data_IF_619987321194
#
_entry.id   IF_619987321194
#
_cell.length_a   1.000
_cell.length_b   1.000
_cell.length_c   1.000
_cell.angle_alpha   90.00
_cell.angle_beta   90.00
_cell.angle_gamma   90.00
#
_symmetry.space_group_name_H-M   'P 1'
#
loop_
_entity.id
_entity.type
_entity.pdbx_description
1 polymer ?
#
# COMPACT_ATOMS: atom_id res chain seq x y z
N UNK A 1 -3.91 9.04 20.57
CA UNK A 1 -2.86 8.56 19.48
C UNK A 1 -1.46 8.79 20.78
N UNK A 2 -1.37 9.95 21.77
CA UNK A 2 -0.36 9.81 22.60
C UNK A 2 -0.80 9.94 23.94
N UNK A 3 0.41 8.62 24.47
CA UNK A 3 -0.15 8.32 26.09
C UNK A 3 0.43 9.35 27.14
N UNK A 4 1.55 10.54 26.60
CA UNK A 4 1.95 11.96 27.75
C UNK A 4 1.29 12.89 27.04
N UNK A 5 0.03 13.21 28.09
CA UNK A 5 -0.54 14.61 28.50
C UNK A 5 -0.05 15.72 27.87
N UNK A 6 1.59 15.62 28.16
CA UNK A 6 2.73 17.16 28.22
C UNK A 6 3.07 16.79 26.49
N UNK A 7 2.96 15.94 26.31
CA UNK A 7 3.08 16.17 24.12
C UNK A 7 2.13 15.41 23.63
N UNK A 8 0.88 16.20 23.49
CA UNK A 8 -0.78 15.78 23.20
C UNK A 8 -0.74 15.39 21.59
N UNK A 9 0.67 16.21 20.60
CA UNK A 9 0.73 15.75 19.52
C UNK A 9 1.34 14.78 18.60
N UNK A 10 2.20 13.61 19.46
CA UNK A 10 2.43 12.72 19.03
C UNK A 10 1.94 11.49 19.00
N UNK A 11 2.40 10.33 18.19
CA UNK A 11 1.84 9.44 18.41
C UNK A 11 2.80 8.28 19.04
N UNK A 12 2.29 7.59 19.49
CA UNK A 12 3.43 6.75 20.57
C UNK A 12 3.21 4.98 20.75
N UNK A 13 3.82 4.20 20.86
CA UNK A 13 3.55 2.68 21.45
C UNK A 13 2.23 3.03 22.29
N UNK A 14 2.45 3.18 23.36
CA UNK A 14 1.41 2.90 24.29
C UNK A 14 -0.07 3.53 24.09
N UNK A 15 0.13 4.91 23.54
CA UNK A 15 -1.49 5.55 23.19
C UNK A 15 -1.92 5.05 21.82
N UNK A 16 -1.57 4.02 21.35
CA UNK A 16 -1.91 3.53 19.72
C UNK A 16 -2.43 2.05 20.40
N UNK A 17 -1.84 1.41 21.39
CA UNK A 17 -2.33 0.54 22.05
C UNK A 17 -4.00 0.62 22.84
N UNK A 18 -3.63 1.53 23.19
CA UNK A 18 -5.09 2.52 24.16
C UNK A 18 -6.02 2.42 22.90
N UNK A 19 -6.25 2.56 22.19
CA UNK A 19 -7.18 2.74 21.25
C UNK A 19 -8.47 2.20 21.63
N UNK A 20 -9.84 2.42 21.75
CA UNK A 20 -11.03 1.85 21.39
C UNK A 20 -11.95 2.78 20.22
N UNK A 21 -12.72 1.42 20.01
CA UNK A 21 -13.35 1.70 18.89
C UNK A 21 -14.34 3.39 19.53
N UNK A 22 -15.13 3.49 20.30
CA UNK A 22 -15.58 4.62 20.19
C UNK A 22 -15.01 5.86 20.55
N UNK A 23 -13.17 5.87 20.87
CA UNK A 23 -12.42 7.20 20.39
C UNK A 23 -12.41 7.44 18.49
N UNK A 24 -12.36 6.04 17.97
CA UNK A 24 -12.47 6.33 16.44
C UNK A 24 -13.85 6.88 16.20
N UNK A 25 -14.64 6.24 16.59
CA UNK A 25 -16.25 6.53 16.34
C UNK A 25 -16.89 8.01 16.65
N UNK A 26 -15.98 8.93 18.00
CA UNK A 26 -16.43 10.38 18.39
C UNK A 26 -15.51 11.38 17.49
N UNK A 27 -14.21 10.84 17.13
CA UNK A 27 -13.25 11.61 16.28
C UNK A 27 -13.65 11.73 15.42
N UNK A 28 -14.08 10.72 14.36
CA UNK A 28 -14.24 11.11 13.30
C UNK A 28 -15.47 10.84 12.73
N UNK A 29 -16.53 11.74 13.72
CA UNK A 29 -17.80 11.71 14.00
C UNK A 29 -18.62 11.24 13.55
N UNK A 30 -18.28 9.37 13.42
CA UNK A 30 -18.69 8.50 12.78
C UNK A 30 -20.50 8.56 13.02
N UNK A 31 -21.49 8.38 12.30
CA UNK A 31 -23.29 8.84 12.06
C UNK A 31 -23.57 7.94 11.53
N UNK A 32 -24.58 8.11 11.33
CA UNK A 32 -25.73 7.21 10.24
C UNK A 32 -25.26 8.25 9.06
N UNK A 33 -25.44 9.43 9.29
CA UNK A 33 -25.06 10.56 7.77
C UNK A 33 -23.85 10.56 7.79
N UNK A 34 -22.97 10.37 8.75
CA UNK A 34 -21.51 10.09 7.90
C UNK A 34 -20.56 8.41 8.75
N UNK A 35 -21.23 7.46 7.64
CA UNK A 35 -20.80 6.09 8.29
C UNK A 35 -19.42 5.81 8.28
N UNK A 36 -18.42 5.04 8.75
CA UNK A 36 -17.19 4.92 8.48
C UNK A 36 -17.10 3.17 8.40
N UNK A 37 -17.22 2.96 7.55
CA UNK A 37 -16.96 0.98 7.60
C UNK A 37 -15.74 0.72 8.19
N UNK A 38 -15.85 -0.32 9.08
CA UNK A 38 -14.55 -0.99 8.96
C UNK A 38 -14.57 -0.09 10.43
N UNK A 39 -14.59 0.03 11.39
CA UNK A 39 -14.76 1.16 12.66
C UNK A 39 -13.23 -0.43 13.44
N UNK A 40 -13.44 -0.98 13.54
CA UNK A 40 -13.01 -2.18 14.45
C UNK A 40 -11.72 -2.46 14.11
N UNK A 41 -12.07 -2.87 12.54
CA UNK A 41 -10.42 -3.22 11.87
C UNK A 41 -9.49 -2.23 11.69
N UNK A 42 -9.70 -0.93 11.79
CA UNK A 42 -9.32 0.05 11.82
C UNK A 42 -8.20 0.71 13.04
N UNK A 43 -9.29 0.25 14.58
CA UNK A 43 -8.72 0.32 15.42
C UNK A 43 -7.44 -1.34 16.15
N UNK A 44 -8.00 -2.25 15.09
CA UNK A 44 -7.06 -3.57 15.36
C UNK A 44 -5.70 -2.84 14.75
N UNK A 45 -5.35 -2.43 13.21
CA UNK A 45 -4.54 -1.87 12.85
C UNK A 45 -3.65 -0.98 13.25
N UNK A 46 -4.14 -0.14 13.97
CA UNK A 46 -3.52 1.08 15.30
C UNK A 46 -2.92 0.63 16.09
N UNK A 47 -3.54 -0.55 17.00
CA UNK A 47 -3.18 -1.23 17.93
C UNK A 47 -1.80 -2.05 17.41
N UNK A 48 -2.15 -2.90 16.48
CA UNK A 48 -0.85 -3.65 15.30
C UNK A 48 0.38 -2.64 15.30
N UNK A 49 0.20 -1.43 14.68
CA UNK A 49 1.02 -0.31 14.87
C UNK A 49 1.62 0.28 16.02
N UNK A 50 0.89 0.10 16.60
CA UNK A 50 1.07 0.33 18.37
C UNK A 50 2.24 -0.68 18.90
N UNK A 51 1.79 -2.04 18.59
CA UNK A 51 3.04 -3.25 18.92
C UNK A 51 4.42 -3.14 18.14
N UNK A 52 4.10 -3.12 16.93
CA UNK A 52 5.07 -2.57 15.87
C UNK A 52 6.14 -2.13 15.82
N UNK A 53 5.81 -0.73 16.84
CA UNK A 53 6.83 0.36 17.04
C UNK A 53 7.58 0.25 18.35
N UNK A 54 7.53 -1.11 19.09
CA UNK A 54 7.80 -1.22 20.40
C UNK A 54 9.43 -2.03 19.77
N UNK A 55 9.66 -2.33 18.66
CA UNK A 55 11.35 -2.38 17.87
C UNK A 55 12.18 -1.38 17.88
N UNK A 56 13.04 -1.21 18.85
CA UNK A 56 13.67 0.13 18.98
C UNK A 56 14.71 0.19 18.24
N UNK A 57 15.30 -1.39 17.30
CA UNK A 57 16.12 -1.15 16.58
C UNK A 57 15.69 -0.02 15.54
N UNK A 58 14.28 -0.46 14.69
CA UNK A 58 13.56 1.01 13.79
C UNK A 58 13.19 2.32 14.50
N UNK A 59 12.75 1.77 15.40
CA UNK A 59 11.86 2.86 15.98
C UNK A 59 12.72 3.12 17.51
N UNK A 60 13.20 4.08 17.69
CA UNK A 60 14.08 4.36 18.89
C UNK A 60 13.17 4.88 20.29
N UNK A 61 12.21 5.36 19.64
CA UNK A 61 11.28 6.34 20.20
C UNK A 61 10.04 5.42 20.81
N UNK A 62 10.02 4.43 20.12
CA UNK A 62 8.93 3.67 19.88
C UNK A 62 7.87 4.40 19.83
N UNK A 63 7.52 5.57 18.73
CA UNK A 63 6.67 6.04 17.79
C UNK A 63 6.81 5.74 16.08
N UNK A 64 5.65 5.66 15.41
CA UNK A 64 5.99 5.37 14.04
C UNK A 64 6.59 6.33 13.18
N UNK A 65 7.30 7.86 13.87
CA UNK A 65 7.71 8.85 13.00
C UNK A 65 9.03 8.49 13.62
N UNK A 66 9.40 7.59 14.43
CA UNK A 66 11.06 7.11 14.75
C UNK A 66 11.77 6.03 13.81
N UNK A 67 10.77 6.12 12.51
CA UNK A 67 11.65 4.99 11.29
C UNK A 67 12.72 6.02 10.65
N UNK A 68 12.59 7.42 11.13
CA UNK A 68 12.95 8.47 10.24
C UNK A 68 14.57 8.37 11.02
N UNK A 69 14.11 8.65 12.49
CA UNK A 69 15.41 8.76 13.18
C UNK A 69 16.35 7.31 13.14
N UNK A 70 15.56 6.30 12.61
CA UNK A 70 16.41 5.08 12.06
C UNK A 70 17.03 5.36 10.46
N UNK A 71 16.40 5.92 9.70
CA UNK A 71 16.64 6.08 8.35
C UNK A 71 17.97 7.16 8.23
N UNK A 72 17.79 8.06 9.39
CA UNK A 72 18.64 9.22 9.13
C UNK A 72 20.26 8.42 9.94
N UNK A 73 20.17 8.00 10.57
CA UNK A 73 21.33 7.18 11.22
C UNK A 73 21.95 6.43 10.39
N UNK A 74 21.19 5.56 9.48
CA UNK A 74 21.51 4.70 8.77
C UNK A 74 21.99 5.26 7.17
N UNK A 75 21.67 6.60 6.57
CA UNK A 75 21.34 7.24 4.89
C UNK A 75 22.01 8.68 5.36
N UNK A 76 21.97 9.23 6.82
CA UNK A 76 22.17 10.84 6.75
C UNK A 76 20.91 11.20 5.85
N UNK A 77 21.08 12.16 5.23
CA UNK A 77 20.02 13.08 4.56
C UNK A 77 19.61 12.38 3.12
N UNK A 78 20.73 11.36 2.62
CA UNK A 78 20.40 11.03 1.35
C UNK A 78 20.11 9.55 1.54
N UNK A 79 18.10 9.64 1.81
CA UNK A 79 17.89 8.32 1.86
C UNK A 79 17.51 7.51 0.34
N UNK A 80 18.26 6.08 0.31
CA UNK A 80 17.08 5.15 -0.98
C UNK A 80 16.39 5.11 -0.99
N UNK A 81 15.30 4.98 -1.84
CA UNK A 81 13.83 4.88 -1.89
C UNK A 81 13.97 3.08 -1.65
N UNK A 82 14.82 2.05 -2.10
CA UNK A 82 14.83 0.74 -1.50
C UNK A 82 14.95 1.13 -0.01
N UNK A 83 15.86 1.72 0.61
CA UNK A 83 16.13 1.75 2.19
C UNK A 83 14.81 2.07 3.04
N UNK A 84 14.20 2.82 2.36
CA UNK A 84 12.65 3.46 2.83
C UNK A 84 11.54 2.53 2.93
N UNK A 85 11.58 1.80 1.69
CA UNK A 85 11.05 0.54 1.44
C UNK A 85 11.48 -0.28 2.58
N UNK A 86 12.31 -0.72 2.65
CA UNK A 86 13.17 -1.62 3.63
C UNK A 86 12.21 -1.74 4.93
N UNK A 87 12.98 -0.35 5.24
CA UNK A 87 12.36 -0.05 7.01
C UNK A 87 10.90 -0.32 6.96
N UNK A 88 9.86 0.03 6.07
CA UNK A 88 8.68 -0.13 6.13
C UNK A 88 8.48 -1.20 5.86
N UNK A 89 8.92 -2.32 5.15
CA UNK A 89 9.11 -3.71 5.17
C UNK A 89 9.28 -4.27 6.56
N UNK A 90 10.44 -4.03 7.13
CA UNK A 90 11.22 -4.39 8.16
C UNK A 90 10.14 -4.01 9.62
N UNK A 91 9.58 -2.87 9.57
CA UNK A 91 9.35 -2.19 11.19
C UNK A 91 8.15 -2.24 10.81
N UNK A 92 6.71 -2.66 9.65
CA UNK A 92 5.19 -1.97 9.67
C UNK A 92 4.97 -3.51 8.78
N UNK A 93 5.38 -4.29 8.25
CA UNK A 93 4.97 -5.15 7.78
C UNK A 93 3.96 -6.06 8.33
N UNK A 94 4.03 -6.51 9.60
CA UNK A 94 3.55 -6.96 10.67
C UNK A 94 1.96 -6.80 10.94
N UNK A 95 2.09 -5.11 10.54
CA UNK A 95 0.61 -4.65 10.94
C UNK A 95 -0.53 -4.84 9.89
N UNK A 96 -0.05 -5.48 8.74
CA UNK A 96 -0.77 -6.14 7.62
C UNK A 96 -1.32 -7.22 8.51
N UNK A 97 -2.60 -7.40 7.62
CA UNK A 97 -3.63 -8.69 8.13
C UNK A 97 -2.16 -9.99 7.53
N UNK A 98 -1.74 -11.00 7.86
CA UNK A 98 -1.00 -12.15 7.40
C UNK A 98 -2.03 -13.20 7.24
N UNK A 99 -1.88 -13.69 6.12
CA UNK A 99 -2.22 -15.37 5.78
C UNK A 99 -0.98 -16.16 5.67
N UNK A 100 -0.11 -15.89 5.11
CA UNK A 100 1.22 -16.40 5.34
C UNK A 100 2.28 -16.23 6.27
N UNK A 101 2.59 -17.21 7.30
CA UNK A 101 3.92 -17.20 8.44
C UNK A 101 4.93 -17.83 7.65
N UNK A 102 6.21 -17.68 7.88
CA UNK A 102 7.29 -18.30 7.63
C UNK A 102 8.22 -18.16 8.21
N UNK A 103 8.59 -19.44 9.28
CA UNK A 103 9.59 -18.98 10.72
C UNK A 103 9.28 -17.57 11.42
N UNK A 104 7.73 -17.67 11.89
CA UNK A 104 7.46 -16.59 12.43
C UNK A 104 7.26 -15.50 12.29
N UNK A 105 7.76 -15.43 10.84
CA UNK A 105 7.39 -14.11 10.41
C UNK A 105 6.41 -14.14 9.78
N UNK A 106 5.46 -13.15 9.76
CA UNK A 106 4.17 -12.57 8.44
C UNK A 106 4.61 -12.51 7.45
N UNK A 107 4.46 -12.29 6.49
CA UNK A 107 4.80 -12.37 5.22
C UNK A 107 3.74 -11.30 4.32
N UNK A 108 2.56 -10.99 5.15
CA UNK A 108 1.62 -9.83 4.93
C UNK A 108 1.36 -10.27 3.48
N UNK A 109 1.49 -9.66 2.16
CA UNK A 109 0.56 -9.55 1.32
C UNK A 109 1.88 -10.19 0.05
N UNK A 110 1.54 -11.56 0.30
CA UNK A 110 2.04 -13.04 -0.13
C UNK A 110 1.48 -13.70 -0.15
N UNK A 111 1.35 -14.03 -1.39
CA UNK A 111 0.12 -15.59 -1.76
C UNK A 111 0.92 -16.32 -2.41
N UNK A 112 0.78 -18.04 -2.54
CA UNK A 112 0.91 -19.34 -3.12
C UNK A 112 0.26 -19.56 -3.93
N UNK A 113 0.95 -19.39 -5.36
CA UNK A 113 0.31 -19.44 -6.73
C UNK A 113 0.18 -21.08 -7.35
N UNK A 114 -1.37 -21.84 -7.09
CA UNK A 114 -1.12 -23.22 -7.06
C UNK A 114 -0.11 -23.76 -8.50
N UNK A 115 -0.92 -23.21 -9.17
CA UNK A 115 -0.28 -23.28 -10.96
C UNK A 115 1.56 -23.73 -11.36
N UNK A 116 1.85 -22.83 -10.40
CA UNK A 116 3.28 -22.97 -10.29
C UNK A 116 4.13 -23.61 -8.56
N UNK A 117 3.09 -23.12 -7.73
CA UNK A 117 3.68 -23.41 -6.21
C UNK A 117 4.92 -22.29 -5.97
N UNK A 118 4.64 -21.64 -6.17
CA UNK A 118 5.81 -20.39 -5.82
C UNK A 118 4.86 -19.34 -5.03
N UNK A 119 5.81 -18.55 -4.40
CA UNK A 119 5.33 -17.37 -3.05
C UNK A 119 5.76 -16.10 -4.10
N UNK A 120 4.08 -15.57 -4.63
CA UNK A 120 4.11 -14.02 -5.25
C UNK A 120 3.97 -12.92 -4.38
N UNK A 121 5.16 -12.03 -4.21
CA UNK A 121 5.35 -11.02 -3.03
C UNK A 121 4.37 -9.64 -3.64
N UNK A 122 3.60 -9.08 -3.26
CA UNK A 122 3.36 -7.62 -4.14
C UNK A 122 3.25 -6.43 -2.96
N UNK A 123 3.27 -6.54 -1.23
CA UNK A 123 3.27 -6.09 -0.40
C UNK A 123 2.68 -4.45 -1.01
N UNK A 124 1.51 -4.20 -1.38
CA UNK A 124 1.00 -3.45 -1.98
C UNK A 124 1.11 -2.27 -1.07
N UNK A 125 0.67 -2.15 -0.21
CA UNK A 125 0.51 -0.98 1.07
C UNK A 125 1.35 -0.81 1.67
N UNK A 126 2.54 -1.51 2.07
CA UNK A 126 3.84 -1.00 2.03
C UNK A 126 4.66 -0.53 1.39
N UNK A 127 4.42 -0.83 -0.06
CA UNK A 127 4.74 0.06 -1.51
C UNK A 127 4.26 1.37 -1.17
N UNK A 128 2.91 1.74 -1.47
CA UNK A 128 2.10 2.70 -1.26
C UNK A 128 2.33 3.92 0.01
N UNK A 129 2.79 3.04 1.00
CA UNK A 129 2.90 3.82 2.10
C UNK A 129 4.61 4.75 2.21
N UNK A 130 5.34 3.56 1.09
CA UNK A 130 6.58 4.45 0.70
C UNK A 130 6.72 5.09 -0.13
N UNK A 131 5.62 5.17 -0.74
CA UNK A 131 5.95 6.62 -1.89
C UNK A 131 5.22 7.58 -1.16
N UNK A 132 3.98 7.54 -0.56
CA UNK A 132 3.23 8.32 0.76
C UNK A 132 4.24 9.44 1.55
N UNK A 133 5.43 8.14 1.80
CA UNK A 133 6.32 9.07 2.73
C UNK A 133 7.69 9.94 1.89
N UNK A 134 7.77 9.69 0.67
CA UNK A 134 8.69 10.28 -0.44
C UNK A 134 8.60 12.25 -0.11
N UNK A 135 7.66 12.37 -0.26
CA UNK A 135 6.97 13.83 -0.38
C UNK A 135 6.99 14.77 1.38
N UNK A 136 6.59 14.15 2.46
CA UNK A 136 6.88 15.06 3.56
C UNK A 136 8.18 15.03 3.86
N UNK A 137 9.10 13.78 3.43
CA UNK A 137 10.75 13.81 3.85
C UNK A 137 11.36 14.23 3.02
N UNK A 138 10.92 15.00 2.04
CA UNK A 138 11.58 16.00 1.14
C UNK A 138 11.35 17.13 1.42
N UNK A 139 10.15 17.60 1.79
CA UNK A 139 9.48 18.89 2.48
C UNK A 139 10.10 19.46 3.55
N UNK A 140 10.71 19.01 4.76
CA UNK A 140 11.60 18.49 5.57
C UNK A 140 13.37 18.41 5.45
N UNK A 141 13.97 18.52 4.12
CA UNK A 141 15.04 18.77 3.85
C UNK A 141 16.05 17.40 3.28
N UNK A 142 15.30 16.26 3.46
CA UNK A 142 15.76 14.67 3.35
C UNK A 142 15.77 14.70 1.50
N UNK A 143 16.78 14.01 0.97
CA UNK A 143 16.68 13.84 -0.49
C UNK A 143 16.41 11.89 -0.51
N UNK A 144 15.46 11.97 -1.04
CA UNK A 144 15.16 10.53 -1.55
C UNK A 144 15.70 10.31 -3.08
N UNK A 145 16.42 9.07 -3.28
CA UNK A 145 16.95 8.83 -4.48
C UNK A 145 16.75 7.44 -5.17
N UNK A 146 16.74 7.32 -6.09
CA UNK A 146 16.26 5.86 -7.27
C UNK A 146 15.01 5.55 -6.43
N UNK A 147 14.02 6.18 -6.75
CA UNK A 147 12.87 6.45 -6.69
C UNK A 147 12.29 5.40 -8.05
N UNK A 148 12.82 5.35 -8.92
CA UNK A 148 12.45 4.77 -9.88
C UNK A 148 13.20 3.34 -10.08
N UNK A 149 13.48 2.89 -8.90
CA UNK A 149 13.69 1.08 -8.80
C UNK A 149 12.32 0.84 -7.94
N UNK A 150 11.27 1.66 -7.47
CA UNK A 150 10.39 1.28 -7.15
C UNK A 150 9.14 0.85 -7.51
N UNK A 151 8.47 -0.61 -7.46
CA UNK A 151 7.52 -0.92 -8.68
C UNK A 151 6.18 -0.19 -8.18
N UNK A 152 5.77 -0.83 -9.70
CA UNK A 152 3.74 -0.75 -9.20
C UNK A 152 3.00 -1.29 -8.44
N UNK A 153 1.67 -0.47 -8.37
CA UNK A 153 0.81 -0.85 -7.12
C UNK A 153 -0.05 -2.01 -7.79
N UNK A 154 -0.29 -3.61 -7.16
CA UNK A 154 -1.06 -4.02 -7.98
C UNK A 154 -2.48 -3.59 -6.85
N UNK A 155 -3.01 -2.86 -7.43
CA UNK A 155 -4.07 -2.49 -6.92
C UNK A 155 -5.47 -2.34 -8.08
N UNK A 156 -6.38 -2.69 -7.61
CA UNK A 156 -7.68 -2.88 -8.75
C UNK A 156 -7.67 -2.04 -9.44
N UNK A 157 -7.48 -0.69 -9.52
CA UNK A 157 -7.74 0.69 -9.96
C UNK A 157 -6.73 0.91 -11.05
N UNK A 158 -5.64 0.06 -11.22
CA UNK A 158 -4.68 -0.12 -12.04
C UNK A 158 -4.60 -0.88 -12.80
N UNK A 159 -4.84 -2.29 -12.30
CA UNK A 159 -5.21 -3.64 -12.98
C UNK A 159 -6.88 -3.55 -13.31
N UNK A 160 -7.84 -2.60 -12.70
CA UNK A 160 -9.01 -2.36 -13.97
C UNK A 160 -9.07 -1.54 -15.27
N UNK A 161 -8.09 -0.51 -14.99
CA UNK A 161 -7.31 0.24 -16.25
C UNK A 161 -7.08 -0.44 -17.28
N UNK A 162 -6.60 -1.55 -16.94
CA UNK A 162 -5.13 -2.10 -18.08
C UNK A 162 -6.05 -3.27 -19.07
N UNK A 163 -7.49 -3.99 -18.00
CA UNK A 163 -8.29 -4.88 -18.57
C UNK A 163 -9.44 -4.21 -19.08
N UNK A 164 -10.05 -3.05 -18.34
CA UNK A 164 -11.21 -2.19 -19.37
C UNK A 164 -10.61 -1.45 -20.53
N UNK A 165 -9.02 -1.08 -20.77
CA UNK A 165 -8.66 -0.95 -22.01
C UNK A 165 -8.27 -1.70 -23.16
N UNK A 166 -8.94 -2.90 -22.56
CA UNK A 166 -8.05 -4.39 -23.15
C UNK A 166 -6.87 -4.76 -23.58
N UNK A 167 -5.85 -4.20 -22.41
CA UNK A 167 -4.45 -4.09 -23.06
C UNK A 167 -3.88 -5.92 -22.21
N UNK A 168 -4.53 -6.56 -21.53
CA UNK A 168 -4.77 -8.10 -20.93
C UNK A 168 -6.39 -8.17 -21.50
N UNK A 169 -6.40 -9.06 -21.60
CA UNK A 169 -8.13 -9.70 -21.39
C UNK A 169 -8.03 -11.34 -20.68
N UNK A 170 -9.09 -10.97 -20.10
CA UNK A 170 -9.61 -13.14 -19.94
C UNK A 170 -9.06 -14.03 -20.19
N UNK A 171 -8.64 -15.17 -20.41
CA UNK A 171 -8.60 -15.97 -20.99
C UNK A 171 -9.95 -16.72 -21.29
N UNK A 172 -10.71 -16.98 -20.33
CA UNK A 172 -12.28 -17.11 -20.04
C UNK A 172 -13.29 -15.52 -19.87
N UNK A 173 -13.79 -15.49 -20.65
CA UNK A 173 -14.94 -14.07 -20.32
C UNK A 173 -15.54 -14.28 -19.34
N UNK A 174 -15.92 -15.86 -19.07
CA UNK A 174 -16.81 -15.87 -17.99
C UNK A 174 -16.05 -16.13 -16.53
N UNK A 175 -15.28 -15.44 -16.25
CA UNK A 175 -14.44 -15.44 -15.28
C UNK A 175 -14.51 -13.93 -14.54
N UNK A 176 -14.75 -13.15 -15.30
CA UNK A 176 -15.44 -11.42 -15.11
C UNK A 176 -16.25 -11.54 -14.02
N UNK A 177 -17.72 -12.63 -14.63
CA UNK A 177 -18.48 -12.72 -13.88
C UNK A 177 -18.57 -13.28 -12.25
N UNK A 178 -17.59 -14.00 -12.10
CA UNK A 178 -17.53 -14.40 -10.97
C UNK A 178 -16.79 -13.55 -9.88
N UNK A 179 -17.03 -14.06 -8.27
CA UNK A 179 -16.22 -13.67 -7.32
C UNK A 179 -15.03 -14.15 -6.81
N UNK A 180 -14.13 -13.46 -6.83
CA UNK A 180 -12.95 -13.78 -6.15
C UNK A 180 -12.04 -13.31 -5.11
N UNK A 181 -11.47 -14.36 -4.55
CA UNK A 181 -10.68 -13.86 -3.16
C UNK A 181 -9.34 -13.54 -3.30
N UNK A 182 -8.64 -12.92 -3.05
CA UNK A 182 -7.67 -12.34 -2.98
C UNK A 182 -6.01 -13.65 -3.31
N UNK A 183 -6.79 -14.73 -2.48
CA UNK A 183 -5.21 -16.15 -2.73
C UNK A 183 -6.07 -17.01 -3.50
N UNK A 184 -6.98 -16.37 -4.48
CA UNK A 184 -7.02 -17.66 -5.60
C UNK A 184 -6.29 -17.05 -6.83
N UNK A 185 -5.89 -18.05 -7.59
CA UNK A 185 -4.77 -17.36 -8.45
C UNK A 185 -5.37 -16.33 -9.76
N UNK A 186 -6.52 -16.12 -10.23
CA UNK A 186 -7.41 -15.36 -10.79
C UNK A 186 -6.57 -14.15 -10.52
N UNK A 187 -6.69 -13.78 -9.05
CA UNK A 187 -6.16 -12.12 -8.99
C UNK A 187 -4.85 -12.12 -8.46
N UNK A 188 -4.39 -13.20 -8.09
CA UNK A 188 -2.81 -13.33 -7.57
C UNK A 188 -2.39 -13.28 -9.87
N UNK A 189 -2.69 -13.74 -10.52
CA UNK A 189 -2.14 -14.00 -12.04
C UNK A 189 -2.29 -11.91 -12.36
N UNK A 190 -3.63 -11.81 -12.07
CA UNK A 190 -4.01 -10.57 -12.87
C UNK A 190 -3.09 -9.11 -11.68
N UNK A 191 -3.06 -9.80 -10.44
CA UNK A 191 -2.11 -8.48 -9.67
C UNK A 191 -0.91 -8.42 -10.39
N UNK A 192 -0.01 -9.51 -10.78
CA UNK A 192 1.30 -10.08 -11.11
C UNK A 192 1.08 -9.33 -12.75
N UNK A 193 0.08 -9.85 -13.54
CA UNK A 193 0.07 -9.26 -14.41
C UNK A 193 0.15 -7.27 -14.78
N UNK A 194 -0.71 -6.86 -13.19
CA UNK A 194 -0.80 -5.25 -13.65
C UNK A 194 0.74 -4.84 -13.00
N UNK A 195 1.31 -5.14 -12.14
CA UNK A 195 2.83 -5.04 -12.21
C UNK A 195 3.40 -5.13 -13.15
N UNK A 196 3.84 -5.78 -13.90
CA UNK A 196 4.56 -6.02 -14.82
C UNK A 196 3.60 -5.30 -15.98
N UNK A 197 2.31 -4.56 -16.12
CA UNK A 197 2.22 -3.77 -17.05
C UNK A 197 2.34 -2.25 -16.95
N UNK A 198 2.04 -2.14 -15.71
CA UNK A 198 2.43 -0.69 -15.47
C UNK A 198 4.41 -0.55 -15.71
N UNK A 199 4.90 -1.38 -15.16
CA UNK A 199 6.72 -0.78 -16.12
C UNK A 199 6.68 -0.40 -17.25
N UNK A 200 5.97 -1.29 -18.49
CA UNK A 200 5.28 -1.22 -19.73
C UNK A 200 4.86 0.20 -20.02
N UNK A 201 3.98 0.41 -19.27
CA UNK A 201 3.18 1.71 -19.51
C UNK A 201 4.35 2.74 -19.13
N UNK A 202 4.89 3.05 -17.68
CA UNK A 202 5.86 4.05 -17.32
C UNK A 202 6.45 4.24 -18.66
N UNK A 203 7.30 3.01 -18.94
CA UNK A 203 8.59 2.90 -19.96
C UNK A 203 7.92 4.04 -21.13
N UNK A 204 5.95 3.77 -21.72
CA UNK A 204 5.95 4.50 -22.69
C UNK A 204 5.74 5.90 -22.45
N UNK A 205 5.19 6.31 -21.01
CA UNK A 205 4.50 7.33 -20.98
C UNK A 205 6.15 8.38 -20.72
N UNK A 206 7.10 7.63 -19.87
CA UNK A 206 8.06 8.28 -20.16
C UNK A 206 8.69 8.82 -21.64
N UNK A 207 8.37 7.58 -22.55
CA UNK A 207 9.25 7.83 -23.87
C UNK A 207 8.34 8.96 -24.38
N UNK A 208 7.11 8.98 -24.41
CA UNK A 208 5.69 10.23 -25.05
C UNK A 208 6.28 11.59 -24.73
N UNK A 209 7.20 11.65 -23.00
CA UNK A 209 6.92 13.08 -22.46
C UNK A 209 8.67 13.47 -22.62
N UNK A 210 9.77 12.77 -23.18
CA UNK A 210 11.17 12.59 -23.20
C UNK A 210 11.31 13.22 -21.90
N UNK A 211 11.72 12.13 -20.90
CA UNK A 211 11.76 12.04 -19.55
C UNK A 211 12.37 10.52 -19.16
N UNK A 212 13.39 10.72 -18.40
CA UNK A 212 14.06 9.45 -18.02
C UNK A 212 13.37 9.14 -16.61
N UNK A 213 13.43 7.79 -16.37
CA UNK A 213 12.51 6.73 -15.08
C UNK A 213 13.17 7.98 -14.05
N UNK A 214 14.48 8.15 -13.50
CA UNK A 214 14.83 9.53 -12.42
C UNK A 214 13.99 10.39 -12.56
N UNK A 215 13.74 10.94 -13.23
CA UNK A 215 12.82 12.28 -13.84
C UNK A 215 11.57 12.28 -13.58
N UNK A 216 10.85 11.34 -14.30
CA UNK A 216 9.65 10.43 -14.38
C UNK A 216 9.54 9.38 -13.55
N UNK A 217 9.21 8.54 -12.43
CA UNK A 217 9.49 7.70 -11.72
C UNK A 217 7.94 7.35 -11.88
N UNK A 218 8.04 5.75 -11.74
CA UNK A 218 6.67 4.99 -11.58
C UNK A 218 5.58 5.80 -10.39
N UNK A 219 5.72 6.08 -9.42
CA UNK A 219 5.33 6.88 -8.35
C UNK A 219 4.09 8.06 -8.89
N UNK A 220 5.18 8.85 -10.04
CA UNK A 220 4.45 10.04 -10.84
C UNK A 220 3.57 9.76 -12.14
N UNK A 221 3.68 8.57 -12.48
CA UNK A 221 3.11 7.83 -13.76
C UNK A 221 1.64 7.26 -13.00
N UNK A 222 1.66 6.57 -11.72
CA UNK A 222 0.70 6.29 -10.98
C UNK A 222 -0.27 7.42 -10.27
N UNK A 223 0.14 8.32 -9.66
CA UNK A 223 -0.93 9.33 -9.13
C UNK A 223 -1.38 9.97 -10.01
N UNK A 224 -0.53 10.88 -10.98
CA UNK A 224 -1.20 11.48 -12.55
C UNK A 224 -1.69 10.60 -13.58
N UNK A 225 -1.64 9.19 -13.55
CA UNK A 225 -2.08 8.55 -14.68
C UNK A 225 -2.83 7.65 -14.49
N UNK A 226 -2.20 6.67 -14.10
CA UNK A 226 -2.83 4.78 -14.38
C UNK A 226 -3.99 4.69 -13.10
N UNK A 227 -3.81 5.23 -11.72
CA UNK A 227 -4.71 5.75 -10.50
C UNK A 227 -5.80 6.49 -10.77
N UNK A 228 -5.42 7.63 -11.33
CA UNK A 228 -6.65 8.87 -11.62
C UNK A 228 -7.63 8.23 -13.10
N UNK A 229 -6.81 7.63 -13.96
CA UNK A 229 -7.55 7.24 -15.01
C UNK A 229 -8.63 5.98 -15.14
N UNK A 230 -7.15 5.17 -13.87
CA UNK A 230 -8.38 3.73 -13.58
C UNK A 230 -10.06 4.33 -13.05
N UNK A 231 -9.47 5.17 -11.92
CA UNK A 231 -11.30 5.55 -11.44
C UNK A 231 -12.26 5.93 -12.23
N UNK A 232 -11.44 7.20 -13.16
CA UNK A 232 -12.54 8.09 -14.02
C UNK A 232 -13.38 6.71 -15.23
N UNK A 233 -12.32 5.92 -15.52
CA UNK A 233 -12.63 4.63 -16.68
C UNK A 233 -13.77 4.33 -15.98
N UNK A 234 -13.52 3.53 -14.66
CA UNK A 234 -14.31 2.60 -14.32
C UNK A 234 -15.19 3.41 -13.69
N UNK A 235 -15.80 4.32 -13.68
CA UNK A 235 -16.91 5.14 -13.35
C UNK A 235 -17.54 5.73 -14.63
N UNK A 236 -16.96 5.60 -16.03
CA UNK A 236 -17.40 5.46 -16.88
C UNK A 236 -18.17 4.16 -17.55
N UNK A 237 -17.26 2.49 -16.75
CA UNK A 237 -18.29 1.52 -17.37
C UNK A 237 -19.37 1.26 -16.63
N UNK A 238 -18.93 1.36 -15.05
CA UNK A 238 -20.01 0.82 -14.17
C UNK A 238 -19.95 1.87 -13.14
N UNK A 239 -21.50 1.78 -12.91
CA UNK A 239 -22.47 2.60 -11.97
C UNK A 239 -21.49 2.41 -10.24
N UNK A 240 -21.08 3.25 -9.57
CA UNK A 240 -19.93 3.37 -8.36
C UNK A 240 -18.80 3.37 -8.62
N UNK A 241 -18.15 2.78 -10.39
CA UNK A 241 -16.91 2.84 -10.95
C UNK A 241 -15.85 2.14 -9.87
N UNK A 242 -16.52 0.73 -10.20
CA UNK A 242 -16.12 -0.59 -8.79
C UNK A 242 -14.86 -1.10 -10.05
N UNK A 243 -13.95 -2.35 -9.03
CA UNK A 243 -13.54 -3.01 -10.42
C UNK A 243 -14.21 -4.06 -11.60
N UNK A 244 -13.07 -4.20 -12.64
CA UNK A 244 -13.98 -4.78 -13.82
C UNK A 244 -14.84 -6.19 -13.36
N UNK A 245 -14.45 -6.83 -12.27
CA UNK A 245 -15.04 -8.21 -11.51
C UNK A 245 -15.10 -7.90 -10.25
N UNK A 246 -16.02 -8.79 -9.80
CA UNK A 246 -15.96 -8.84 -7.84
C UNK A 246 -15.25 -9.64 -7.36
N UNK A 247 -14.62 -8.30 -6.35
CA UNK A 247 -13.11 -8.90 -5.45
C UNK A 247 -13.85 -9.56 -4.21
N UNK A 248 -13.85 -10.42 -3.46
CA UNK A 248 -14.25 -10.34 -2.17
C UNK A 248 -13.63 -9.99 -1.17
N UNK A 249 -13.22 -8.48 -0.63
CA UNK A 249 -12.17 -7.96 0.16
C UNK A 249 -12.41 -8.05 1.34
N UNK A 250 -11.77 -7.73 2.25
CA UNK A 250 -11.87 -7.43 3.73
C UNK A 250 -11.15 -6.23 3.66
N UNK A 251 -11.12 -5.10 2.85
CA UNK A 251 -10.53 -4.05 3.50
C UNK A 251 -8.52 -4.40 3.16
N UNK A 252 -8.58 -5.48 3.56
CA UNK A 252 -6.65 -5.53 3.61
C UNK A 252 -6.01 -5.65 2.45
N UNK A 253 -6.42 -5.81 1.92
CA UNK A 253 -5.41 -5.62 0.11
C UNK A 253 -5.43 -5.59 -0.73
N UNK A 254 -6.79 -4.48 -0.77
CA UNK A 254 -7.27 -3.98 -2.32
C UNK A 254 -7.43 -2.68 -1.31
#
# INVERSE_FOLDING_TARGET
FSSDKNKPLQADSQGLKNLVESSVEKYFQVTNENPLVGVAGRVSLLKNLGTAVQNTTLFPHKRPGSIIDYLMTKYGTDIPAEGLLRAVLDGLGMIWPGRINFNGVNLGDVWKHQGTGELIAFHKLSQWMTYSLVEPLMEVGFKITGAEKLTGLAEYRNGGLILDFGLITAKNQADLQKAWKPEEDFIIEWRALTVCMLDLIGSAVQKSLGKSPQDFPLAKVLEGGTWAAGRKIAASMRAGGGPPFQIISDGTVF
#
